data_IF_582693416593
#
_entry.id   IF_582693416593
#
_cell.length_a   1.000
_cell.length_b   1.000
_cell.length_c   1.000
_cell.angle_alpha   90.00
_cell.angle_beta   90.00
_cell.angle_gamma   90.00
#
_symmetry.space_group_name_H-M   'P 1'
#
loop_
_entity.id
_entity.type
_entity.pdbx_description
1 polymer ?
#
# COMPACT_ATOMS: atom_id res chain seq x y z
N UNK A 1 9.64 4.17 0.33
CA UNK A 1 8.55 5.32 0.11
C UNK A 1 8.75 5.06 1.83
N UNK A 2 8.52 6.84 2.54
CA UNK A 2 8.86 7.36 3.33
C UNK A 2 7.44 6.88 4.20
N UNK A 3 6.95 6.15 5.20
CA UNK A 3 6.12 6.22 6.10
C UNK A 3 6.02 6.48 7.33
N UNK A 4 5.49 7.48 7.93
CA UNK A 4 5.18 7.95 9.16
C UNK A 4 5.23 6.83 10.19
N UNK A 5 5.89 7.12 11.41
CA UNK A 5 5.07 5.70 12.66
C UNK A 5 5.53 6.96 13.71
N UNK A 6 5.25 6.35 14.75
CA UNK A 6 5.25 7.43 16.15
C UNK A 6 6.67 7.75 16.54
N UNK A 7 7.21 7.11 16.22
CA UNK A 7 9.09 7.77 16.97
C UNK A 7 9.57 8.30 15.48
N UNK A 8 9.10 8.51 14.51
CA UNK A 8 9.31 9.44 13.57
C UNK A 8 9.30 8.03 12.24
N UNK A 9 9.80 9.01 10.94
CA UNK A 9 9.47 8.18 9.77
C UNK A 9 10.58 7.15 9.22
N UNK A 10 10.07 5.95 8.62
CA UNK A 10 10.86 5.03 8.00
C UNK A 10 10.76 4.77 6.57
N UNK A 11 11.93 4.00 6.21
CA UNK A 11 11.73 4.00 4.41
C UNK A 11 11.32 2.55 4.50
N UNK A 12 9.90 2.05 3.99
CA UNK A 12 9.56 0.76 3.41
C UNK A 12 9.68 0.84 1.81
N UNK A 13 10.27 -0.46 1.63
CA UNK A 13 10.59 -0.89 -0.09
C UNK A 13 9.04 -1.64 -0.14
N UNK A 14 8.91 -1.10 -1.46
CA UNK A 14 7.41 -1.77 -2.20
C UNK A 14 8.25 -2.71 -2.83
N UNK A 15 7.69 -3.90 -3.16
CA UNK A 15 8.07 -5.10 -4.07
C UNK A 15 7.39 -4.82 -5.54
N UNK A 16 7.90 -5.05 -6.64
CA UNK A 16 6.95 -5.11 -8.11
C UNK A 16 5.66 -5.78 -7.85
N UNK A 17 4.87 -5.99 -8.24
CA UNK A 17 3.57 -6.81 -8.16
C UNK A 17 2.92 -6.34 -6.74
N UNK A 18 3.28 -5.61 -5.83
CA UNK A 18 1.83 -5.40 -5.24
C UNK A 18 1.19 -5.20 -5.47
N UNK A 19 -0.32 -5.08 -5.15
CA UNK A 19 -1.40 -4.42 -5.28
C UNK A 19 -2.17 -3.93 -3.81
N UNK A 20 -3.09 -3.10 -4.29
CA UNK A 20 -3.82 -2.48 -3.20
C UNK A 20 -4.13 -3.67 -2.59
N UNK A 21 -4.93 -2.85 -0.91
CA UNK A 21 -5.19 -3.97 0.10
C UNK A 21 -4.42 -5.44 0.34
N UNK A 22 -2.74 -5.04 -0.01
CA UNK A 22 -1.65 -5.55 0.66
C UNK A 22 -1.12 -4.88 1.96
N UNK A 23 -1.46 -5.98 2.82
CA UNK A 23 -0.70 -5.26 3.91
C UNK A 23 0.68 -5.51 4.20
N UNK A 24 1.89 -4.80 4.78
CA UNK A 24 3.19 -4.74 5.10
C UNK A 24 3.29 -4.48 6.65
N UNK A 25 4.16 -5.53 7.28
CA UNK A 25 4.50 -5.29 8.62
C UNK A 25 5.95 -4.02 8.79
N UNK A 26 5.70 -3.38 9.62
CA UNK A 26 6.75 -2.58 10.29
C UNK A 26 6.76 -2.80 11.99
N UNK A 27 7.48 -4.00 12.16
CA UNK A 27 8.24 -4.57 13.36
C UNK A 27 8.60 -3.56 14.13
N UNK A 28 8.20 -3.65 15.64
CA UNK A 28 8.19 -2.97 16.65
C UNK A 28 8.41 -1.48 16.51
N UNK A 29 7.29 -1.38 15.83
CA UNK A 29 7.19 0.18 15.32
C UNK A 29 5.58 0.85 15.72
N UNK A 30 4.75 -0.45 16.56
CA UNK A 30 3.54 -0.13 17.03
C UNK A 30 3.80 0.51 17.87
N UNK A 31 2.40 0.35 19.03
CA UNK A 31 2.37 1.21 20.34
C UNK A 31 3.24 -0.11 20.92
N UNK A 32 2.92 1.29 22.44
CA UNK A 32 4.00 -0.15 23.57
C UNK A 32 3.00 -0.61 24.57
N UNK A 33 3.68 -1.85 24.95
CA UNK A 33 2.60 -2.75 25.68
C UNK A 33 2.71 -2.53 27.09
N UNK A 34 1.84 -3.53 27.91
CA UNK A 34 1.52 -2.86 29.62
C UNK A 34 3.17 -3.85 29.73
N UNK A 35 3.21 -4.66 29.42
CA UNK A 35 4.74 -5.94 29.99
C UNK A 35 5.97 -5.53 28.88
N UNK A 36 6.13 -4.77 29.24
CA UNK A 36 7.10 -3.87 27.99
C UNK A 36 7.35 -4.40 26.86
N UNK A 37 7.89 -3.59 25.89
CA UNK A 37 8.29 -4.21 24.50
C UNK A 37 7.31 -3.14 23.84
N UNK A 38 7.35 -3.82 21.98
CA UNK A 38 6.44 -2.64 21.26
C UNK A 38 5.58 -3.46 20.68
N UNK A 39 4.32 -3.26 19.95
CA UNK A 39 3.95 -4.07 18.58
C UNK A 39 4.26 -3.59 17.30
N UNK A 40 3.32 -4.17 16.43
CA UNK A 40 3.33 -3.73 15.18
C UNK A 40 3.02 -2.87 14.10
N UNK A 41 3.00 -1.88 13.64
CA UNK A 41 2.51 -1.23 12.59
C UNK A 41 2.16 -1.96 11.52
N UNK A 42 0.69 -2.27 11.10
CA UNK A 42 0.80 -2.21 9.77
C UNK A 42 0.04 -1.32 9.21
N UNK A 43 0.84 -1.64 7.55
CA UNK A 43 0.54 -0.43 6.58
C UNK A 43 -0.30 -1.57 5.85
N UNK A 44 -1.11 -0.64 5.10
CA UNK A 44 -1.90 -1.59 4.29
C UNK A 44 -1.75 -0.21 3.66
N UNK A 45 -1.55 -0.94 1.48
CA UNK A 45 -1.76 -0.43 0.31
C UNK A 45 -2.25 0.07 -0.47
N UNK A 46 -2.64 1.53 -0.66
CA UNK A 46 -3.67 1.72 -1.38
C UNK A 46 -3.20 2.77 -2.65
N UNK A 47 -4.06 1.69 -3.56
CA UNK A 47 -3.94 2.88 -4.89
C UNK A 47 -4.83 3.58 -5.15
N UNK A 48 -4.77 4.72 -4.84
CA UNK A 48 -5.64 6.36 -5.68
C UNK A 48 -5.05 6.74 -6.86
N UNK A 49 -6.25 7.41 -6.86
CA UNK A 49 -6.37 7.92 -8.42
C UNK A 49 -5.83 9.51 -8.52
N UNK A 50 -5.45 10.47 -9.22
CA UNK A 50 -5.53 11.75 -9.28
C UNK A 50 -7.06 12.16 -9.71
N UNK A 51 -6.79 13.64 -8.79
CA UNK A 51 -8.35 14.21 -9.43
C UNK A 51 -8.27 14.40 -11.04
N UNK A 52 -7.56 15.07 -11.47
CA UNK A 52 -7.05 15.11 -12.88
C UNK A 52 -6.15 14.18 -13.49
N UNK A 53 -6.62 12.93 -14.64
CA UNK A 53 -6.87 12.19 -14.64
C UNK A 53 -5.63 12.23 -16.47
N UNK A 54 -6.37 13.52 -16.55
CA UNK A 54 -5.42 13.73 -18.20
C UNK A 54 -4.31 13.50 -18.75
N UNK A 55 -3.34 13.75 -17.69
CA UNK A 55 -2.15 13.00 -17.62
C UNK A 55 -1.64 11.48 -17.85
N UNK A 56 -2.40 10.65 -16.70
CA UNK A 56 -2.67 9.54 -16.67
C UNK A 56 -3.30 9.04 -18.14
N UNK A 57 -4.57 9.08 -18.43
CA UNK A 57 -4.68 8.77 -20.04
C UNK A 57 -3.82 8.74 -20.67
N UNK A 58 -3.32 9.89 -21.27
CA UNK A 58 -2.49 9.42 -22.22
C UNK A 58 -1.24 9.02 -21.68
N UNK A 59 -0.58 8.61 -20.59
CA UNK A 59 -0.10 7.47 -20.23
C UNK A 59 -0.13 6.26 -20.31
N UNK A 60 -1.50 5.82 -20.49
CA UNK A 60 -2.38 4.74 -20.26
C UNK A 60 -3.03 4.25 -21.98
N UNK A 61 -2.84 5.65 -22.78
CA UNK A 61 -3.38 5.14 -24.23
C UNK A 61 -3.08 4.05 -24.84
N UNK A 62 -3.94 3.12 -25.38
CA UNK A 62 -3.94 1.82 -26.10
C UNK A 62 -3.46 0.71 -25.20
N UNK A 63 -3.14 1.37 -23.68
CA UNK A 63 -2.87 -0.02 -22.60
C UNK A 63 -4.27 -0.48 -22.69
N UNK A 64 -3.93 -1.96 -22.41
CA UNK A 64 -5.44 -2.78 -22.01
C UNK A 64 -4.72 -3.98 -21.05
N UNK A 65 -6.26 -3.95 -19.96
CA UNK A 65 -5.71 -4.71 -18.84
C UNK A 65 -6.72 -6.15 -19.26
N UNK A 66 -6.25 -7.51 -19.55
CA UNK A 66 -7.71 -8.32 -20.10
C UNK A 66 -7.35 -9.23 -18.66
N UNK A 67 -7.54 -8.83 -17.51
CA UNK A 67 -7.77 -9.55 -16.66
C UNK A 67 -8.76 -9.13 -15.95
N UNK A 68 -9.91 -9.93 -15.20
CA UNK A 68 -10.68 -9.78 -14.60
C UNK A 68 -10.71 -9.61 -12.81
N UNK A 69 -10.29 -8.08 -12.46
CA UNK A 69 -10.22 -7.43 -11.34
C UNK A 69 -11.23 -8.18 -9.41
N UNK A 70 -12.63 -8.64 -10.69
CA UNK A 70 -13.56 -9.33 -9.37
C UNK A 70 -13.47 -10.41 -9.41
N UNK A 71 -12.66 -11.06 -10.29
CA UNK A 71 -12.37 -12.63 -10.44
C UNK A 71 -12.32 -13.19 -8.65
N UNK A 72 -11.66 -12.79 -7.76
CA UNK A 72 -12.27 -13.20 -6.27
C UNK A 72 -13.39 -13.07 -6.08
N UNK A 73 -14.37 -12.41 -6.25
CA UNK A 73 -15.26 -12.19 -5.72
C UNK A 73 -16.33 -13.08 -6.55
N UNK A 74 -16.08 -14.24 -7.57
CA UNK A 74 -16.78 -15.03 -8.03
C UNK A 74 -17.95 -14.94 -9.10
N UNK A 75 -17.74 -13.67 -9.69
CA UNK A 75 -18.28 -12.61 -10.81
C UNK A 75 -17.21 -12.65 -11.62
#
# INVERSE_FOLDING_TARGET
>A
IKVPTVDGPVMLTIKPGTSSGTTMRLGGKGFSKKAGGRGDQLVTLEIDLPDDVAELAKRLEGWQDTRNPRSKLGV
#
